data_IF_204159200348
#
_entry.id   IF_204159200348
#
_cell.length_a   1.000
_cell.length_b   1.000
_cell.length_c   1.000
_cell.angle_alpha   90.00
_cell.angle_beta   90.00
_cell.angle_gamma   90.00
#
_symmetry.space_group_name_H-M   'P 1'
#
loop_
_entity.id
_entity.type
_entity.pdbx_description
1 polymer ?
#
# COMPACT_ATOMS: atom_id res chain seq x y z
N UNK A 1 -10.60 -11.55 -0.52
CA UNK A 1 -11.16 -10.73 0.09
C UNK A 1 -12.07 -10.51 -1.37
N UNK A 2 -13.62 -10.45 -1.35
CA UNK A 2 -14.23 -10.00 -2.59
C UNK A 2 -14.36 -8.76 -2.63
N UNK A 3 -14.04 -7.77 -3.35
CA UNK A 3 -13.74 -6.11 -3.16
C UNK A 3 -14.96 -5.16 -4.35
N UNK A 4 -15.96 -6.19 -5.07
CA UNK A 4 -17.19 -6.16 -6.30
C UNK A 4 -17.96 -4.92 -5.65
N UNK A 5 -18.38 -5.00 -4.47
CA UNK A 5 -19.79 -3.71 -4.13
C UNK A 5 -18.66 -3.11 -2.82
N UNK A 6 -17.50 -2.85 -2.93
CA UNK A 6 -16.94 -1.75 -1.54
C UNK A 6 -15.83 -1.50 -2.26
N UNK A 7 -16.18 -0.08 -2.76
CA UNK A 7 -15.41 0.97 -3.27
C UNK A 7 -14.42 1.40 -2.38
N UNK A 8 -13.07 1.01 -2.90
CA UNK A 8 -11.70 1.30 -2.10
C UNK A 8 -11.39 0.50 -1.24
N UNK A 9 -12.31 -0.78 -1.20
CA UNK A 9 -11.36 -1.72 -0.27
C UNK A 9 -10.22 -2.33 -0.48
N UNK A 10 -9.16 -2.45 0.10
CA UNK A 10 -8.15 -3.03 -0.27
C UNK A 10 -7.88 -4.21 -0.76
N UNK A 11 -6.77 -4.31 -1.60
CA UNK A 11 -6.54 -6.14 -2.47
C UNK A 11 -6.97 -7.22 -1.56
N UNK A 12 -6.00 -7.07 -0.26
CA UNK A 12 -5.42 -8.22 0.57
C UNK A 12 -5.47 -7.74 2.27
N UNK A 13 -5.80 -8.64 3.18
CA UNK A 13 -5.95 -8.48 4.53
C UNK A 13 -5.24 -9.85 5.14
N UNK A 14 -4.54 -8.96 5.90
CA UNK A 14 -3.50 -9.88 6.50
C UNK A 14 -3.67 -10.09 7.90
N UNK A 15 -3.09 -11.27 8.50
CA UNK A 15 -3.57 -11.19 9.83
C UNK A 15 -1.79 -11.81 10.11
N UNK A 16 -0.97 -11.44 11.23
CA UNK A 16 0.19 -11.91 11.43
C UNK A 16 0.66 -12.31 12.74
N UNK A 17 2.05 -13.32 12.81
CA UNK A 17 1.91 -14.38 14.26
C UNK A 17 2.21 -13.42 15.21
N UNK A 18 1.78 -11.89 15.40
CA UNK A 18 1.69 -11.26 16.66
C UNK A 18 0.11 -10.27 16.41
N UNK A 19 -0.69 -11.72 15.93
CA UNK A 19 -2.15 -10.99 15.85
C UNK A 19 -2.31 -9.87 15.66
N UNK A 20 -1.86 -8.89 14.51
CA UNK A 20 -2.38 -7.69 14.01
C UNK A 20 -2.98 -8.10 12.66
N UNK A 21 -3.86 -7.33 12.54
CA UNK A 21 -4.31 -7.64 11.22
C UNK A 21 -4.23 -5.96 10.22
N UNK A 22 -4.34 -6.35 9.38
CA UNK A 22 -3.06 -5.14 8.18
C UNK A 22 -4.09 -5.09 6.98
N UNK A 23 -3.75 -4.43 6.26
CA UNK A 23 -4.93 -4.36 4.68
C UNK A 23 -2.97 -3.72 3.92
N UNK A 24 -3.42 -4.32 2.45
CA UNK A 24 -2.67 -4.15 1.37
C UNK A 24 -3.06 -3.67 0.19
N UNK A 25 -3.49 -3.14 -0.63
CA UNK A 25 -3.26 -2.35 -1.52
C UNK A 25 -2.49 -2.92 -2.59
N UNK A 26 -2.62 -3.12 -3.72
CA UNK A 26 -1.83 -3.52 -4.73
C UNK A 26 -1.73 -2.44 -6.14
N UNK A 27 -0.95 -2.01 -6.63
CA UNK A 27 -0.06 -1.25 -7.17
C UNK A 27 0.50 -1.77 -8.70
N UNK A 28 0.82 -1.62 -9.79
CA UNK A 28 1.44 -1.49 -10.62
C UNK A 28 1.82 -0.10 -11.36
N UNK A 29 2.84 0.29 -11.32
CA UNK A 29 2.86 1.71 -11.94
C UNK A 29 4.49 2.00 -13.02
N UNK A 30 3.70 2.11 -14.08
CA UNK A 30 4.16 1.89 -15.45
C UNK A 30 5.13 3.69 -15.23
N UNK A 31 4.49 4.41 -15.03
CA UNK A 31 5.22 5.86 -15.06
C UNK A 31 5.83 6.64 -13.96
N UNK A 32 5.97 7.56 -13.42
CA UNK A 32 6.44 7.84 -12.41
C UNK A 32 5.85 8.20 -11.20
N UNK A 33 4.37 7.95 -11.30
CA UNK A 33 3.26 8.25 -10.35
C UNK A 33 2.59 6.98 -10.19
N UNK A 34 2.50 6.83 -8.92
CA UNK A 34 1.02 5.39 -8.21
C UNK A 34 -0.37 6.21 -8.60
N UNK A 35 -1.35 5.39 -9.06
CA UNK A 35 -2.83 5.58 -9.52
C UNK A 35 -3.38 5.18 -8.40
N UNK A 36 -4.47 5.86 -7.62
CA UNK A 36 -4.88 5.71 -6.27
C UNK A 36 -6.15 6.29 -7.19
N UNK A 37 -7.76 5.83 -6.43
CA UNK A 37 -8.99 5.81 -6.84
C UNK A 37 -9.18 6.90 -5.64
N UNK A 38 -10.05 7.57 -6.23
CA UNK A 38 -10.72 9.20 -4.80
C UNK A 38 -11.13 7.78 -3.73
N UNK A 39 -11.46 6.66 -3.75
CA UNK A 39 -12.47 5.48 -2.97
C UNK A 39 -11.42 5.10 -1.90
N UNK A 40 -10.06 4.93 -2.96
CA UNK A 40 -8.85 4.46 -2.12
C UNK A 40 -7.61 5.45 -1.27
N UNK A 41 -8.25 6.19 -1.54
CA UNK A 41 -7.60 7.39 -1.01
C UNK A 41 -8.04 7.82 0.01
N UNK A 42 -9.70 7.89 0.17
CA UNK A 42 -10.28 7.88 1.02
C UNK A 42 -10.27 6.90 1.99
N UNK A 43 -10.17 5.30 1.54
CA UNK A 43 -9.99 4.43 2.64
C UNK A 43 -8.47 4.74 3.23
N UNK A 44 -7.02 5.01 2.89
CA UNK A 44 -5.96 5.15 3.90
C UNK A 44 -6.64 6.29 4.40
N UNK A 45 -6.99 7.05 4.21
CA UNK A 45 -6.83 8.76 5.06
C UNK A 45 -7.97 8.13 6.08
N UNK A 46 -9.18 7.53 6.35
CA UNK A 46 -10.40 6.95 7.33
C UNK A 46 -9.28 6.17 8.01
N UNK A 47 -8.43 4.95 7.30
CA UNK A 47 -7.99 3.67 8.32
C UNK A 47 -6.74 4.01 7.86
N UNK A 48 -5.76 5.06 9.23
CA UNK A 48 -4.12 5.44 8.06
C UNK A 48 -3.29 3.61 9.11
N UNK A 49 -3.65 3.60 9.99
CA UNK A 49 -3.49 2.23 11.41
C UNK A 49 -3.50 1.11 10.49
N UNK A 50 -2.39 0.57 10.34
CA UNK A 50 -1.80 -1.07 10.05
C UNK A 50 -2.48 -1.40 8.31
N UNK A 51 -2.65 0.09 7.49
CA UNK A 51 -3.03 -0.04 5.96
C UNK A 51 -1.73 0.49 5.62
N UNK A 52 -1.28 -0.60 3.88
CA UNK A 52 -0.41 -0.09 3.45
C UNK A 52 -0.62 0.00 1.76
N UNK A 53 0.11 0.54 0.98
CA UNK A 53 0.25 0.03 -0.42
C UNK A 53 1.37 -0.76 -0.84
N UNK A 54 1.49 -0.86 -1.70
CA UNK A 54 2.47 -2.14 -2.19
C UNK A 54 2.86 -1.64 -4.13
N UNK A 55 3.59 -0.79 -4.20
CA UNK A 55 3.63 -1.14 -5.72
C UNK A 55 4.58 -1.51 -6.30
N UNK A 56 4.50 -2.52 -7.67
CA UNK A 56 5.36 -2.75 -8.06
C UNK A 56 5.80 -1.53 -9.06
N UNK A 57 7.38 -1.26 -8.90
CA UNK A 57 7.76 -0.07 -10.23
C UNK A 57 9.30 -0.37 -10.42
N UNK A 58 9.29 -0.63 -11.63
CA UNK A 58 10.77 -0.65 -12.56
C UNK A 58 11.32 -1.98 -11.69
N UNK A 59 10.54 -2.83 -11.88
CA UNK A 59 11.23 -4.20 -10.73
C UNK A 59 11.82 -4.10 -9.75
N UNK A 60 11.00 -3.26 -8.67
CA UNK A 60 11.05 -2.91 -7.45
C UNK A 60 9.58 -3.30 -6.57
N UNK A 61 9.76 -3.33 -5.42
CA UNK A 61 8.38 -3.53 -4.85
C UNK A 61 8.53 -2.78 -3.30
N UNK A 62 7.89 -1.60 -3.98
CA UNK A 62 7.75 -0.18 -2.63
C UNK A 62 6.65 -0.43 -1.46
N UNK A 63 7.10 -0.76 -0.42
CA UNK A 63 5.67 -0.52 0.71
C UNK A 63 5.43 1.34 1.21
N UNK A 64 4.80 1.49 0.94
CA UNK A 64 4.44 2.63 1.71
C UNK A 64 3.37 2.49 2.53
N UNK A 65 3.03 3.43 3.89
CA UNK A 65 2.09 3.54 4.59
C UNK A 65 1.12 4.09 4.31
N UNK A 66 -0.78 3.75 4.37
CA UNK A 66 -1.71 4.61 4.22
C UNK A 66 -1.91 5.49 4.22
N UNK A 67 -1.06 6.49 5.27
CA UNK A 67 -1.10 7.66 5.45
C UNK A 67 -0.28 8.65 4.81
N UNK A 68 0.61 7.88 3.86
CA UNK A 68 1.58 8.56 2.22
C UNK A 68 0.48 8.45 1.26
N UNK A 69 -0.79 8.42 1.29
CA UNK A 69 -1.47 8.06 0.11
C UNK A 69 -1.38 9.61 -0.95
N UNK A 70 -1.87 10.62 0.00
CA UNK A 70 -1.79 11.65 -0.34
C UNK A 70 -0.20 12.31 -1.33
N UNK A 71 0.67 11.72 -0.82
CA UNK A 71 2.59 11.85 -1.07
C UNK A 71 2.54 11.27 -2.19
N UNK A 72 1.49 9.97 -2.29
CA UNK A 72 1.79 8.74 -3.00
C UNK A 72 1.21 9.59 -4.87
N UNK A 73 0.24 9.99 -4.61
CA UNK A 73 -0.72 10.64 -5.87
C UNK A 73 -0.45 11.96 -6.78
N UNK A 74 0.64 12.84 -5.73
CA UNK A 74 0.84 14.30 -5.74
C UNK A 74 2.59 14.36 -6.20
N UNK A 75 3.26 13.15 -6.01
CA UNK A 75 5.09 12.67 -5.95
C UNK A 75 5.19 12.47 -6.72
N UNK A 76 6.33 12.33 -7.66
CA UNK A 76 7.42 10.88 -8.49
C UNK A 76 7.56 9.83 -7.26
N UNK A 77 7.27 8.80 -7.56
CA UNK A 77 8.28 7.69 -6.57
C UNK A 77 9.49 8.06 -6.77
N UNK A 78 10.35 8.60 -7.10
CA UNK A 78 11.65 8.59 -7.22
C UNK A 78 11.84 9.29 -6.09
N UNK A 79 11.08 10.13 -5.89
CA UNK A 79 11.15 11.38 -4.50
C UNK A 79 10.47 11.01 -3.31
N UNK A 80 9.63 9.73 -3.27
CA UNK A 80 9.03 9.59 -2.39
C UNK A 80 10.13 8.37 -1.34
N UNK A 81 10.29 8.00 -0.19
CA UNK A 81 10.90 6.74 1.28
C UNK A 81 10.01 6.29 1.27
N UNK A 82 9.90 4.62 0.49
CA UNK A 82 9.23 3.58 0.75
C UNK A 82 9.88 2.91 2.32
N UNK A 83 8.83 2.24 3.20
CA UNK A 83 9.26 1.35 4.46
C UNK A 83 10.49 0.71 3.75
N UNK A 84 10.05 0.04 2.95
CA UNK A 84 11.07 -1.18 2.19
C UNK A 84 10.90 -0.83 0.60
N UNK A 85 11.88 -1.86 -0.15
CA UNK A 85 11.74 -1.80 -1.55
C UNK A 85 11.95 -3.04 -2.30
N UNK A 86 11.83 -3.84 -1.41
CA UNK A 86 11.84 -5.13 -1.86
C UNK A 86 10.65 -6.39 -1.79
N UNK A 87 10.41 -7.20 -2.16
CA UNK A 87 9.23 -8.18 -1.52
C UNK A 87 9.52 -8.99 -0.66
N UNK A 88 10.65 -9.40 -0.36
CA UNK A 88 11.64 -9.94 0.46
C UNK A 88 11.21 -9.07 1.90
N UNK A 89 11.42 -7.77 1.63
CA UNK A 89 11.69 -7.33 3.10
C UNK A 89 10.07 -6.32 3.51
N UNK A 90 9.37 -6.46 2.49
CA UNK A 90 7.99 -6.31 2.55
C UNK A 90 7.40 -7.26 3.26
N UNK A 91 7.46 -8.22 3.06
CA UNK A 91 6.92 -9.63 3.96
C UNK A 91 7.46 -9.47 5.40
N UNK A 92 8.68 -9.34 5.26
CA UNK A 92 9.27 -9.75 6.49
C UNK A 92 8.76 -8.16 7.61
N UNK A 93 8.32 -7.21 7.07
CA UNK A 93 7.93 -6.02 7.58
C UNK A 93 6.37 -6.40 7.85
N UNK A 94 5.79 -6.63 6.88
CA UNK A 94 3.93 -7.10 7.45
C UNK A 94 4.21 -8.23 8.31
N UNK A 95 4.88 -9.30 8.28
CA UNK A 95 5.08 -10.02 9.48
C UNK A 95 5.03 -9.81 11.00
N UNK A 96 5.99 -8.66 11.30
CA UNK A 96 6.59 -8.42 12.32
C UNK A 96 5.89 -7.04 12.74
N UNK A 97 4.88 -6.68 12.17
CA UNK A 97 3.86 -5.93 13.16
C UNK A 97 3.23 -5.85 14.11
#
# INVERSE_FOLDING_TARGET
IENQSLFGTPDLLGYNINSTFFTVELKVASGSKARLSPHQISFHILHPKNSFVLVEWKGKHLLFEGKQTLALVDSSLSSLDPIVDSLEDCVKYLSSL
#
